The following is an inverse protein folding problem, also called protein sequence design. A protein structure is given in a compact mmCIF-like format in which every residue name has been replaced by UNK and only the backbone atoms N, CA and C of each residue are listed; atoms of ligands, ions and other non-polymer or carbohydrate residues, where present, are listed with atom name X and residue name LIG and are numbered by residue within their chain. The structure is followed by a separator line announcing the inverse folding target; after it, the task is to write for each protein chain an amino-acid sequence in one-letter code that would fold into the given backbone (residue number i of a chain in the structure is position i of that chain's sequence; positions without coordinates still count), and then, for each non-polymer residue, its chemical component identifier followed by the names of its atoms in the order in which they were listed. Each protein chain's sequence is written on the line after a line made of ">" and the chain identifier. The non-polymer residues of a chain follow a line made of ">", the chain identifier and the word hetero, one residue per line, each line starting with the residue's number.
data_IF_321917912269
#
_entry.id   IF_321917912269
#
_cell.length_a   1.000
_cell.length_b   1.000
_cell.length_c   1.000
_cell.angle_alpha   90.00
_cell.angle_beta   90.00
_cell.angle_gamma   90.00
#
_symmetry.space_group_name_H-M   'P 1'
#
loop_
_entity.id
_entity.type
_entity.pdbx_description
1 polymer ?
#
# COMPACT_ATOMS: atom_id res chain seq x y z
N UNK A 1 13.75 7.93 7.73
CA UNK A 1 13.74 8.97 6.27
C UNK A 1 14.18 8.70 4.52
N UNK A 2 14.47 7.69 4.19
CA UNK A 2 15.36 7.05 3.52
C UNK A 2 13.57 6.04 2.85
N UNK A 3 13.08 5.47 3.80
CA UNK A 3 12.17 4.37 3.39
C UNK A 3 10.64 5.43 3.10
N UNK A 4 10.71 6.78 3.63
CA UNK A 4 9.74 7.69 3.41
C UNK A 4 9.93 8.42 1.83
N UNK A 5 10.65 8.63 1.48
CA UNK A 5 11.17 8.85 -0.15
C UNK A 5 10.58 7.91 -0.67
N UNK A 6 11.10 6.29 -1.02
CA UNK A 6 10.85 5.47 -1.28
C UNK A 6 9.59 4.98 -1.48
N UNK A 7 8.88 5.46 -0.51
CA UNK A 7 7.11 4.98 -0.39
C UNK A 7 6.39 6.70 -1.54
N UNK A 8 6.66 7.39 -1.09
CA UNK A 8 6.33 8.74 -1.85
C UNK A 8 6.37 8.17 -3.55
N UNK A 9 7.52 7.92 -3.74
CA UNK A 9 8.06 7.67 -5.24
C UNK A 9 7.32 6.46 -5.98
N UNK A 10 6.52 5.91 -5.62
CA UNK A 10 5.86 4.47 -5.47
C UNK A 10 4.44 5.05 -5.68
N UNK A 11 3.66 6.03 -4.65
CA UNK A 11 2.64 6.53 -4.72
C UNK A 11 2.50 7.60 -6.01
N UNK A 12 3.64 8.41 -6.28
CA UNK A 12 3.43 9.56 -7.12
C UNK A 12 3.67 8.10 -8.89
N UNK A 13 4.10 7.11 -8.79
CA UNK A 13 4.01 6.06 -10.29
C UNK A 13 2.77 5.77 -9.88
N UNK A 14 1.78 5.33 -8.71
CA UNK A 14 0.34 5.05 -8.74
C UNK A 14 -0.17 5.97 -9.20
N UNK A 15 -0.23 6.99 -8.76
CA UNK A 15 -0.73 8.60 -9.35
C UNK A 15 -0.90 8.43 -10.98
N UNK A 16 0.27 8.47 -11.34
CA UNK A 16 0.61 8.64 -13.23
C UNK A 16 -0.63 7.06 -13.79
N UNK A 17 -0.31 6.12 -12.86
CA UNK A 17 -0.93 5.31 -13.63
C UNK A 17 -2.62 5.02 -13.93
N UNK A 18 -3.10 5.88 -12.72
CA UNK A 18 -4.50 5.99 -12.60
C UNK A 18 -4.76 7.36 -13.91
N UNK A 19 -3.97 8.61 -13.70
CA UNK A 19 -4.07 9.33 -14.79
C UNK A 19 -3.85 8.67 -16.16
N UNK A 20 -3.06 7.55 -16.37
CA UNK A 20 -3.46 6.87 -17.17
C UNK A 20 -4.53 6.04 -17.82
N UNK A 21 -5.38 5.39 -16.87
CA UNK A 21 -6.46 4.80 -17.25
C UNK A 21 -7.76 5.54 -17.18
N UNK A 22 -7.62 6.82 -16.56
CA UNK A 22 -8.72 7.75 -17.06
C UNK A 22 -8.33 8.63 -18.65
N UNK A 23 -7.27 8.07 -19.21
CA UNK A 23 -6.61 8.34 -20.63
C UNK A 23 -6.99 7.39 -21.29
N UNK A 24 -7.16 6.43 -20.58
CA UNK A 24 -7.65 5.28 -21.30
C UNK A 24 -9.25 4.87 -22.01
N UNK A 25 -9.66 5.16 -20.91
CA UNK A 25 -11.21 5.30 -20.96
C UNK A 25 -12.04 6.34 -21.82
N UNK A 26 -11.01 7.59 -21.19
CA UNK A 26 -11.69 8.92 -22.83
C UNK A 26 -11.08 8.72 -24.01
N UNK A 27 -9.98 7.72 -24.28
CA UNK A 27 -9.64 6.90 -26.13
C UNK A 27 -10.68 6.13 -26.33
N UNK A 28 -11.74 5.96 -25.46
CA UNK A 28 -12.36 4.28 -25.72
C UNK A 28 -11.60 3.32 -26.14
N UNK A 29 -10.41 2.88 -25.45
CA UNK A 29 -9.71 1.78 -25.33
C UNK A 29 -10.24 0.56 -25.18
N UNK A 30 -9.61 -0.68 -25.58
CA UNK A 30 -10.40 -2.44 -25.02
C UNK A 30 -10.07 -2.13 -23.86
N UNK A 31 -11.84 -2.61 -23.24
CA UNK A 31 -11.73 -3.07 -22.01
C UNK A 31 -10.53 -3.57 -21.16
N UNK A 32 -10.25 -4.85 -21.93
CA UNK A 32 -9.28 -6.08 -21.50
C UNK A 32 -7.76 -5.09 -21.16
N UNK A 33 -7.41 -4.22 -21.73
CA UNK A 33 -6.59 -3.57 -21.46
C UNK A 33 -6.65 -2.57 -20.80
N UNK A 34 -7.93 -1.41 -20.29
CA UNK A 34 -7.91 -1.33 -19.45
C UNK A 34 -7.78 -1.71 -17.85
N UNK A 35 -8.40 -3.25 -18.06
CA UNK A 35 -8.50 -3.94 -16.90
C UNK A 35 -6.92 -4.53 -15.88
N UNK A 36 -6.19 -4.75 -17.54
CA UNK A 36 -4.74 -4.81 -16.74
C UNK A 36 -4.27 -4.22 -16.19
N UNK A 37 -4.39 -2.37 -16.75
CA UNK A 37 -3.67 -1.66 -16.06
C UNK A 37 -4.16 -1.27 -14.99
N UNK A 38 -5.79 -1.64 -14.64
CA UNK A 38 -5.82 -1.97 -13.35
C UNK A 38 -5.73 -2.78 -12.19
N UNK A 39 -4.83 -4.11 -13.06
CA UNK A 39 -4.77 -5.42 -12.27
C UNK A 39 -3.07 -4.38 -11.46
N UNK A 40 -2.43 -4.00 -12.54
CA UNK A 40 -0.97 -2.82 -12.55
C UNK A 40 -1.20 -2.16 -11.22
N UNK A 41 -2.33 -1.47 -11.31
CA UNK A 41 -2.23 -0.40 -10.35
C UNK A 41 -2.28 -1.23 -8.30
N UNK A 42 -3.45 -2.32 -8.67
CA UNK A 42 -3.73 -2.88 -7.74
C UNK A 42 -2.32 -3.51 -6.62
N UNK A 43 -1.64 -4.50 -7.93
CA UNK A 43 -0.05 -4.90 -7.12
C UNK A 43 0.68 -3.74 -6.86
N UNK A 44 0.53 -2.56 -7.24
CA UNK A 44 1.81 -1.82 -7.03
C UNK A 44 0.84 -0.98 -5.76
N UNK A 45 -0.29 -0.77 -5.54
CA UNK A 45 -1.04 -0.53 -4.04
C UNK A 45 -0.33 -1.18 -2.74
N UNK A 46 -0.59 -2.92 -3.60
CA UNK A 46 -0.27 -3.73 -2.89
C UNK A 46 1.08 -3.99 -1.90
N UNK A 47 1.86 -3.37 -2.84
CA UNK A 47 3.11 -3.30 -2.49
C UNK A 47 4.05 -2.10 -1.71
N UNK A 48 3.10 -1.14 -2.06
CA UNK A 48 3.12 0.15 -0.73
C UNK A 48 2.79 -0.23 0.30
N UNK A 49 1.41 -0.72 0.14
CA UNK A 49 0.20 -1.58 2.11
C UNK A 49 1.33 -2.09 2.46
N UNK A 50 1.96 -2.97 1.64
CA UNK A 50 3.39 -4.09 2.57
C UNK A 50 4.44 -2.94 2.98
N UNK A 51 4.68 -2.15 2.12
CA UNK A 51 5.88 -1.27 2.87
C UNK A 51 5.58 -0.73 3.94
N UNK A 52 4.20 0.15 4.09
CA UNK A 52 4.30 0.56 5.42
C UNK A 52 3.48 -0.11 6.54
N UNK A 53 3.25 -1.70 6.79
CA UNK A 53 2.80 -2.43 7.34
C UNK A 53 3.90 -3.08 7.81
N UNK A 54 5.29 -3.12 7.09
CA UNK A 54 6.43 -3.46 7.75
C UNK A 54 7.14 -2.46 8.44
N UNK A 55 6.93 -1.39 8.48
CA UNK A 55 7.33 0.16 9.10
C UNK A 55 6.83 0.24 10.30
N UNK A 56 5.18 0.41 10.46
CA UNK A 56 4.29 0.11 11.49
C UNK A 56 4.65 -1.09 12.13
N UNK A 57 5.24 -2.31 11.91
CA UNK A 57 5.52 -3.35 12.25
C UNK A 57 6.91 -3.09 13.67
N UNK A 58 7.66 -2.62 12.76
CA UNK A 58 9.01 -2.15 13.05
C UNK A 58 9.06 -0.99 14.80
N UNK A 59 8.47 -0.19 13.86
CA UNK A 59 8.28 0.93 14.83
C UNK A 59 7.43 0.94 15.87
N UNK A 60 5.72 0.12 15.85
CA UNK A 60 4.62 0.28 16.87
C UNK A 60 5.59 -0.93 18.21
N UNK A 61 5.84 -2.32 17.29
CA UNK A 61 5.99 -3.49 18.05
C UNK A 61 7.64 -3.42 19.00
N UNK A 62 8.69 -2.70 18.51
CA UNK A 62 9.84 -2.50 18.79
C UNK A 62 10.16 -1.09 20.01
N UNK A 63 9.39 -0.24 19.72
CA UNK A 63 9.37 0.62 20.81
C UNK A 63 9.78 0.21 22.48
N UNK A 64 11.18 0.63 22.69
CA UNK A 64 11.61 -0.02 24.06
C UNK A 64 11.16 0.38 24.98
N UNK A 65 10.16 0.16 25.97
CA UNK A 65 10.07 0.69 27.25
C UNK A 65 8.75 -0.25 27.70
N UNK A 66 7.41 -0.65 26.95
CA UNK A 66 6.22 -1.07 27.18
C UNK A 66 6.25 -2.47 26.90
N UNK A 67 6.51 -3.52 27.77
CA UNK A 67 6.41 -4.52 28.03
C UNK A 67 4.78 -5.17 28.42
N UNK A 68 4.40 -3.89 28.95
CA UNK A 68 2.74 -4.53 29.25
C UNK A 68 1.76 -4.34 28.04
N UNK A 69 2.31 -4.08 27.27
CA UNK A 69 1.13 -3.48 26.04
C UNK A 69 1.43 -3.84 24.87
N UNK A 70 1.97 -5.40 24.82
CA UNK A 70 2.65 -6.20 24.01
C UNK A 70 1.35 -6.89 22.69
N UNK A 71 0.21 -7.62 23.62
CA UNK A 71 -0.78 -7.93 23.01
C UNK A 71 -1.86 -7.28 22.45
N UNK A 72 -1.95 -5.83 23.28
CA UNK A 72 -2.92 -4.69 22.08
C UNK A 72 -2.47 -4.36 20.84
N UNK A 73 -1.04 -4.45 21.15
CA UNK A 73 -0.64 -3.76 20.30
C UNK A 73 -0.54 -4.80 18.62
N UNK A 74 -0.10 -6.09 19.09
CA UNK A 74 0.09 -7.37 18.42
C UNK A 74 -1.84 -7.32 17.82
N UNK A 75 -2.79 -7.21 18.45
CA UNK A 75 -4.11 -7.32 17.76
C UNK A 75 -4.47 -6.05 17.11
N UNK A 76 -4.42 -4.82 17.08
CA UNK A 76 -4.14 -3.70 16.43
C UNK A 76 -3.28 -3.85 14.85
N UNK A 77 -2.43 -4.19 14.71
CA UNK A 77 -0.97 -5.19 13.99
C UNK A 77 -2.14 -5.93 12.75
N UNK A 78 -2.65 -6.81 13.36
CA UNK A 78 -3.76 -8.23 12.96
C UNK A 78 -4.66 -7.55 12.53
N UNK A 79 -5.70 -6.83 13.10
CA UNK A 79 -6.58 -6.44 12.50
C UNK A 79 -6.31 -5.22 11.24
N UNK A 80 -5.15 -4.50 11.02
CA UNK A 80 -4.36 -3.91 10.40
C UNK A 80 -4.21 -4.52 8.70
N UNK A 81 -3.81 -5.75 9.09
CA UNK A 81 -3.31 -6.57 8.21
C UNK A 81 -4.44 -7.32 7.59
N UNK A 82 -5.57 -7.56 8.37
CA UNK A 82 -6.67 -8.36 7.93
C UNK A 82 -7.35 -7.27 6.99
N UNK A 83 -7.83 -5.82 7.37
CA UNK A 83 -8.08 -4.80 6.17
C UNK A 83 -7.43 -4.92 5.31
N UNK A 84 -6.53 -4.81 5.03
CA UNK A 84 -5.50 -5.01 4.14
C UNK A 84 -5.44 -5.91 2.87
N UNK A 85 -5.64 -7.47 3.63
CA UNK A 85 -5.76 -8.40 2.76
C UNK A 85 -7.29 -8.67 2.46
N UNK A 86 -8.42 -8.43 2.68
CA UNK A 86 -9.61 -7.67 2.05
C UNK A 86 -9.69 -7.13 0.69
#
# INVERSE_FOLDING_TARGET
>A
MEEKKQIQTRLKKIEGQIKGIEKMIENDMCCKDVLIQIAAVRAAVNKVGGLMIQNYAKTCLFEEGDTRCKSEKIESLVSTLTMFLK
#
